data_IF_252243875019
#
_entry.id   IF_252243875019
#
_cell.length_a   1.000
_cell.length_b   1.000
_cell.length_c   1.000
_cell.angle_alpha   90.00
_cell.angle_beta   90.00
_cell.angle_gamma   90.00
#
_symmetry.space_group_name_H-M   'P 1'
#
loop_
_entity.id
_entity.type
_entity.pdbx_description
1 polymer ?
#
# COMPACT_ATOMS: atom_id res chain seq x y z
N UNK A 1 -27.35 15.79 0.11
CA UNK A 1 -26.48 14.81 0.14
C UNK A 1 -25.44 14.39 -0.95
N UNK A 2 -24.17 14.83 -1.00
CA UNK A 2 -23.35 14.55 -2.24
C UNK A 2 -23.17 12.77 -1.95
N UNK A 3 -23.92 12.00 -2.59
CA UNK A 3 -23.67 10.25 -2.44
C UNK A 3 -22.23 10.28 -3.45
N UNK A 4 -21.26 10.27 -4.12
CA UNK A 4 -19.80 9.82 -4.84
C UNK A 4 -18.77 10.08 -4.11
N UNK A 5 -17.75 9.07 -3.85
CA UNK A 5 -17.29 8.37 -4.30
C UNK A 5 -16.15 7.03 -3.34
N UNK A 6 -16.39 5.73 -3.48
CA UNK A 6 -14.87 5.68 -3.01
C UNK A 6 -14.76 4.40 -3.95
N UNK A 7 -14.83 4.39 -5.20
CA UNK A 7 -13.91 3.51 -6.39
C UNK A 7 -12.63 3.84 -6.28
N UNK A 8 -11.96 3.97 -5.35
CA UNK A 8 -10.28 4.14 -4.85
C UNK A 8 -10.10 3.52 -3.65
N UNK A 9 -11.17 2.22 -3.35
CA UNK A 9 -10.46 1.85 -1.98
C UNK A 9 -9.98 0.10 -2.51
N UNK A 10 -9.18 -0.62 -1.43
CA UNK A 10 -9.16 -1.94 -1.76
C UNK A 10 -9.06 -2.35 -0.43
N UNK A 11 -9.45 -2.98 0.15
CA UNK A 11 -9.45 -4.11 1.39
C UNK A 11 -9.24 -5.23 1.11
N UNK A 12 -8.69 -6.25 1.49
CA UNK A 12 -8.28 -7.25 1.38
C UNK A 12 -6.60 -7.58 1.30
N UNK A 13 -6.57 -9.36 0.88
CA UNK A 13 -5.03 -10.16 0.72
C UNK A 13 -4.58 -8.96 -0.51
N UNK A 14 -2.97 -9.01 0.02
CA UNK A 14 -2.06 -8.91 -0.42
C UNK A 14 -0.54 -9.65 -0.65
N UNK A 15 0.32 -9.70 -1.68
CA UNK A 15 1.46 -10.12 -1.37
C UNK A 15 2.57 -9.02 -1.81
N UNK A 16 3.31 -9.02 -0.72
CA UNK A 16 4.61 -7.88 -0.45
C UNK A 16 6.14 -8.65 -0.80
N UNK A 17 6.64 -8.32 -1.87
CA UNK A 17 8.14 -8.75 -1.97
C UNK A 17 9.07 -8.04 -1.92
N UNK A 18 10.15 -8.16 -1.65
CA UNK A 18 11.64 -7.78 -1.77
C UNK A 18 12.43 -8.18 -1.93
N UNK A 19 13.92 -8.21 -2.27
CA UNK A 19 15.05 -9.10 -1.58
C UNK A 19 15.29 -9.48 0.10
N UNK A 20 14.61 -8.89 0.72
CA UNK A 20 14.52 -9.15 2.12
C UNK A 20 13.32 -10.60 2.77
N UNK A 21 12.54 -10.75 1.80
CA UNK A 21 11.18 -11.30 2.20
C UNK A 21 10.24 -11.22 1.20
N UNK A 22 8.85 -12.45 1.55
CA UNK A 22 7.60 -12.30 0.67
C UNK A 22 6.72 -12.51 2.31
N UNK A 23 6.33 -11.61 2.21
CA UNK A 23 4.56 -11.46 3.01
C UNK A 23 3.35 -11.83 2.47
N UNK A 24 2.21 -12.49 3.27
CA UNK A 24 0.81 -12.78 2.68
C UNK A 24 0.59 -11.91 3.69
N UNK A 25 -0.52 -10.80 3.57
CA UNK A 25 -1.17 -9.96 4.53
C UNK A 25 -2.22 -9.76 3.88
N UNK A 26 -3.15 -9.05 4.79
CA UNK A 26 -4.33 -8.00 4.73
C UNK A 26 -3.71 -6.41 4.61
N UNK A 27 -4.20 -5.94 3.36
CA UNK A 27 -4.18 -4.31 3.24
C UNK A 27 -5.07 -3.35 2.90
N UNK A 28 -5.20 -2.24 3.60
CA UNK A 28 -6.02 -1.13 3.34
C UNK A 28 -5.65 -0.04 2.46
N UNK A 29 -5.89 -0.37 1.16
CA UNK A 29 -5.53 0.98 0.14
C UNK A 29 -6.24 1.84 -0.31
N UNK A 30 -5.50 2.93 -0.78
CA UNK A 30 -6.23 4.24 -1.13
C UNK A 30 -5.80 5.01 -2.37
N UNK A 31 -6.86 5.30 -3.32
CA UNK A 31 -6.00 6.35 -4.41
C UNK A 31 -6.69 7.55 -4.46
N UNK A 32 -5.67 8.47 -4.49
CA UNK A 32 -5.98 10.25 -5.01
C UNK A 32 -5.02 10.63 -5.90
N UNK A 33 -5.39 11.23 -7.19
CA UNK A 33 -4.22 12.21 -7.61
C UNK A 33 -4.17 13.19 -6.71
N UNK A 34 -2.64 13.95 -7.05
CA UNK A 34 -2.14 15.03 -6.51
C UNK A 34 -2.06 15.83 -7.14
N UNK A 35 -2.35 16.81 -7.34
CA UNK A 35 -2.33 18.44 -8.09
C UNK A 35 -1.24 18.90 -8.54
N UNK A 36 -0.44 18.98 -6.74
CA UNK A 36 1.30 19.41 -6.81
C UNK A 36 1.49 19.13 -7.52
N UNK A 37 2.01 17.77 -7.79
CA UNK A 37 3.05 16.70 -8.60
C UNK A 37 2.59 16.32 -9.83
N UNK A 38 1.35 16.05 -10.27
CA UNK A 38 0.43 15.51 -11.06
C UNK A 38 0.52 14.09 -11.31
N UNK A 39 0.63 13.25 -10.31
CA UNK A 39 0.50 12.49 -10.05
C UNK A 39 -0.33 11.48 -9.27
N UNK A 40 -1.01 9.79 -9.86
CA UNK A 40 -1.42 9.49 -8.73
C UNK A 40 -1.05 9.00 -7.69
N UNK A 41 -1.25 9.25 -6.24
CA UNK A 41 -0.82 8.62 -5.51
C UNK A 41 -1.65 7.43 -4.58
N UNK A 42 -1.01 6.70 -4.50
CA UNK A 42 -1.94 5.41 -3.77
C UNK A 42 -1.27 5.02 -2.24
N UNK A 43 -1.97 4.56 -1.39
CA UNK A 43 -1.36 4.53 0.12
C UNK A 43 -1.92 4.24 0.82
N UNK A 44 -1.78 3.12 1.96
CA UNK A 44 -2.75 1.99 2.97
C UNK A 44 -1.89 1.97 3.95
N UNK A 45 -2.64 0.76 4.86
CA UNK A 45 -1.87 0.36 5.77
C UNK A 45 -1.62 -1.26 5.74
N UNK A 46 -0.94 -2.05 6.37
CA UNK A 46 -0.27 -3.06 6.39
C UNK A 46 -1.16 -3.40 7.65
N UNK A 47 -2.13 -5.18 7.64
CA UNK A 47 -2.96 -5.37 8.54
C UNK A 47 -2.36 -5.99 9.66
N UNK A 48 -1.28 -6.28 9.73
CA UNK A 48 0.01 -6.99 10.77
C UNK A 48 1.34 -6.82 10.49
N UNK A 49 2.21 -6.54 12.08
CA UNK A 49 3.47 -6.26 11.79
C UNK A 49 3.76 -7.60 11.30
N UNK A 50 5.16 -6.85 10.54
CA UNK A 50 5.81 -7.60 10.03
C UNK A 50 7.14 -7.26 10.31
N UNK A 51 7.63 -8.84 10.31
CA UNK A 51 9.36 -9.06 10.82
C UNK A 51 10.59 -8.90 9.64
N UNK A 52 11.55 -8.74 10.02
CA UNK A 52 12.68 -8.71 8.92
C UNK A 52 12.75 -7.23 8.35
N UNK A 53 11.55 -6.20 8.27
CA UNK A 53 11.38 -5.51 7.36
C UNK A 53 11.99 -4.42 7.89
N UNK A 54 12.54 -3.10 7.20
CA UNK A 54 13.32 -1.56 7.69
C UNK A 54 12.25 -0.86 6.99
N UNK A 55 12.11 0.21 7.86
CA UNK A 55 11.51 1.43 7.71
C UNK A 55 12.54 1.74 6.20
N UNK A 56 11.55 2.58 5.30
CA UNK A 56 11.73 3.30 3.66
C UNK A 56 12.22 1.90 3.21
N UNK A 57 11.75 0.81 3.23
CA UNK A 57 12.04 -0.72 2.40
C UNK A 57 11.23 -0.18 1.22
N UNK A 58 11.44 -0.65 -0.21
CA UNK A 58 11.01 -0.71 -1.30
C UNK A 58 10.29 -2.11 -1.34
N UNK A 59 9.03 -2.54 -1.55
CA UNK A 59 8.50 -3.65 -1.82
C UNK A 59 7.52 -3.74 -3.13
N UNK A 60 7.35 -4.76 -3.71
CA UNK A 60 6.61 -5.14 -5.06
C UNK A 60 5.02 -5.82 -4.29
N UNK A 61 3.63 -4.60 -4.08
CA UNK A 61 2.93 -5.07 -3.91
C UNK A 61 2.20 -5.63 -4.78
N UNK A 62 1.48 -7.00 -4.72
CA UNK A 62 0.92 -7.83 -5.78
C UNK A 62 -0.52 -7.76 -4.86
N UNK A 63 -1.58 -7.82 -5.70
CA UNK A 63 -2.75 -8.23 -5.55
C UNK A 63 -3.48 -9.26 -6.78
N UNK A 64 -4.77 -9.38 -6.08
CA UNK A 64 -5.69 -9.63 -7.46
C UNK A 64 -5.83 -8.97 -8.59
N UNK A 65 -5.92 -7.72 -8.68
CA UNK A 65 -6.35 -6.84 -9.47
C UNK A 65 -4.28 -6.40 -10.33
N UNK A 66 -3.20 -6.25 -9.75
CA UNK A 66 -2.23 -6.01 -10.27
C UNK A 66 -0.83 -6.12 -9.37
N UNK A 67 0.07 -5.34 -9.54
CA UNK A 67 1.23 -5.26 -9.08
C UNK A 67 1.75 -3.66 -9.30
N UNK A 68 1.95 -3.36 -8.44
CA UNK A 68 2.44 -1.81 -8.02
C UNK A 68 4.12 -1.79 -7.30
N UNK A 69 5.20 -0.87 -7.42
CA UNK A 69 6.26 -0.80 -6.59
C UNK A 69 5.77 0.29 -5.18
N UNK A 70 5.65 -0.53 -4.27
CA UNK A 70 5.49 0.36 -2.98
C UNK A 70 6.30 0.34 -2.12
N UNK A 71 6.45 1.72 -0.46
CA UNK A 71 7.12 1.78 0.59
C UNK A 71 6.71 1.71 1.31
N UNK A 72 7.48 0.61 2.37
CA UNK A 72 6.84 0.78 3.57
C UNK A 72 7.39 1.28 4.61
N UNK A 73 6.54 2.66 5.35
CA UNK A 73 7.18 3.59 6.21
C UNK A 73 6.60 3.87 7.40
N UNK A 74 6.43 4.39 8.22
CA UNK A 74 5.68 5.17 9.24
C UNK A 74 5.06 3.80 10.17
N UNK A 75 5.89 3.14 10.88
CA UNK A 75 5.39 2.22 11.93
C UNK A 75 4.59 2.36 13.12
N UNK A 76 3.66 2.10 13.02
CA UNK A 76 2.87 2.47 14.27
C UNK A 76 3.14 2.15 15.54
N UNK A 77 2.45 2.25 16.60
CA UNK A 77 3.16 2.17 17.79
C UNK A 77 2.46 0.43 18.00
N UNK A 78 1.99 -0.54 17.02
CA UNK A 78 1.73 -1.93 17.04
C UNK A 78 2.30 -2.52 16.16
N UNK A 79 3.43 -1.99 15.35
CA UNK A 79 4.10 -2.39 14.90
C UNK A 79 4.11 -2.53 12.93
N UNK A 80 2.92 -2.09 12.98
CA UNK A 80 2.40 -2.05 11.41
C UNK A 80 2.56 -0.80 10.69
N UNK A 81 3.37 -1.29 9.42
CA UNK A 81 3.15 -0.75 8.14
C UNK A 81 2.71 0.54 7.84
N UNK A 82 3.01 1.53 7.59
CA UNK A 82 1.80 2.76 6.28
C UNK A 82 2.69 1.67 4.84
N UNK A 83 1.97 1.65 4.17
CA UNK A 83 2.28 1.19 2.52
C UNK A 83 1.91 2.64 1.93
N UNK A 84 2.78 3.06 0.72
CA UNK A 84 2.74 4.10 0.22
C UNK A 84 3.12 3.58 -1.56
N UNK A 85 2.88 4.49 -2.49
CA UNK A 85 3.24 3.80 -3.66
C UNK A 85 2.78 5.49 -4.85
N UNK A 86 3.33 5.61 -6.46
CA UNK A 86 2.86 6.21 -7.19
C UNK A 86 2.39 5.96 -8.36
N UNK A 87 1.97 6.09 -9.04
CA UNK A 87 1.34 5.93 -10.84
C UNK A 87 0.54 4.77 -10.25
N UNK A 88 0.01 4.02 -11.16
CA UNK A 88 -0.79 2.94 -11.18
C UNK A 88 -1.00 2.25 -10.08
N UNK A 89 -2.15 2.21 -9.43
CA UNK A 89 -2.50 1.24 -8.24
C UNK A 89 -2.52 -0.23 -7.94
N UNK A 90 -2.32 -1.06 -7.70
CA UNK A 90 -1.89 -2.61 -7.59
C UNK A 90 -3.62 -2.97 -7.48
N UNK A 91 -5.05 -1.95 -7.68
CA UNK A 91 -6.31 -2.33 -7.05
C UNK A 91 -7.16 -1.60 -7.87
#
# INVERSE_FOLDING_TARGET
>A
MSTHEPQHLYDGNARLESEHGVWEVDVALRGAFQPIDGRFHWYGRVGTALEGVRNGQTVTVRTTHGEAEGRLSDIDPWGRFRLSGTGKPPF
#
